data_IF_755867527603
#
_entry.id   IF_755867527603
#
_cell.length_a   1.000
_cell.length_b   1.000
_cell.length_c   1.000
_cell.angle_alpha   90.00
_cell.angle_beta   90.00
_cell.angle_gamma   90.00
#
_symmetry.space_group_name_H-M   'P 1'
#
loop_
_entity.id
_entity.type
_entity.pdbx_description
1 polymer ?
#
# COMPACT_ATOMS: atom_id res chain seq x y z
N UNK A 1 8.05 13.93 21.49
CA UNK A 1 7.36 14.26 20.24
C UNK A 1 7.32 13.11 19.54
N UNK A 2 6.55 12.54 18.74
CA UNK A 2 6.86 12.13 17.23
C UNK A 2 7.84 12.40 16.85
N UNK A 3 8.78 11.63 16.18
CA UNK A 3 10.04 11.76 15.34
C UNK A 3 9.96 12.63 14.14
N UNK A 4 10.45 13.61 13.83
CA UNK A 4 10.00 14.14 12.88
C UNK A 4 10.70 13.88 11.59
N UNK A 5 10.51 13.15 10.36
CA UNK A 5 11.23 12.45 9.85
C UNK A 5 11.48 13.72 8.39
N UNK A 6 12.69 13.72 8.12
CA UNK A 6 12.65 14.84 7.08
C UNK A 6 12.33 14.69 5.72
N UNK A 7 12.06 15.48 4.89
CA UNK A 7 11.27 15.06 3.70
C UNK A 7 12.22 15.66 2.54
N UNK A 8 12.33 14.25 1.84
CA UNK A 8 14.20 14.18 1.29
C UNK A 8 13.81 14.03 -0.43
N UNK A 9 12.39 14.16 -0.73
CA UNK A 9 11.60 13.92 -1.74
C UNK A 9 10.72 14.74 -2.11
N UNK A 10 10.71 15.00 -3.36
CA UNK A 10 9.36 16.08 -3.81
C UNK A 10 8.66 15.80 -4.21
N UNK A 11 7.44 16.20 -3.97
CA UNK A 11 6.16 15.55 -4.77
C UNK A 11 5.67 16.01 -6.14
N UNK A 12 5.43 15.24 -7.37
CA UNK A 12 6.21 15.63 -8.52
C UNK A 12 4.95 15.86 -8.91
N UNK A 13 5.30 17.13 -9.76
CA UNK A 13 3.64 17.69 -10.77
C UNK A 13 3.23 16.63 -11.99
N UNK A 14 2.11 16.48 -11.52
CA UNK A 14 1.14 15.75 -11.99
C UNK A 14 -0.28 16.38 -12.89
N UNK A 15 -0.05 17.39 -13.07
CA UNK A 15 -1.33 18.12 -14.08
C UNK A 15 -1.27 17.59 -14.68
N UNK A 16 0.02 17.25 -15.77
CA UNK A 16 -0.09 17.06 -17.23
C UNK A 16 -0.72 15.88 -17.11
N UNK A 17 -0.91 14.65 -16.36
CA UNK A 17 -1.59 13.42 -16.17
C UNK A 17 -3.10 13.33 -16.08
N UNK A 18 -3.80 14.80 -16.15
CA UNK A 18 -5.13 15.43 -15.33
C UNK A 18 -6.29 14.50 -16.29
N UNK A 19 -6.18 14.66 -17.81
CA UNK A 19 -7.12 14.98 -18.83
C UNK A 19 -7.04 13.46 -18.85
N UNK A 20 -6.00 12.42 -18.62
CA UNK A 20 -6.56 10.52 -18.68
C UNK A 20 -6.75 10.40 -20.45
N UNK A 21 -7.35 9.48 -20.02
CA UNK A 21 -7.71 8.83 -22.25
C UNK A 21 -9.23 7.67 -21.86
N UNK A 22 -9.63 8.05 -20.24
CA UNK A 22 -10.63 7.00 -19.62
C UNK A 22 -11.49 7.80 -19.95
N UNK A 23 -12.07 9.38 -19.62
CA UNK A 23 -13.06 9.63 -18.78
C UNK A 23 -12.86 10.36 -17.68
N UNK A 24 -12.14 9.62 -17.22
CA UNK A 24 -11.97 9.91 -15.16
C UNK A 24 -10.75 10.66 -15.55
N UNK A 25 -10.81 11.72 -14.71
CA UNK A 25 -9.17 12.47 -14.69
C UNK A 25 -7.97 11.88 -13.97
N UNK A 26 -6.64 11.96 -14.36
CA UNK A 26 -5.65 11.00 -13.62
C UNK A 26 -5.59 9.78 -14.00
N UNK A 27 -6.61 9.14 -14.85
CA UNK A 27 -6.86 7.48 -14.98
C UNK A 27 -6.23 7.46 -16.19
N UNK A 28 -5.55 6.75 -17.11
CA UNK A 28 -5.02 6.25 -18.11
C UNK A 28 -4.76 4.96 -17.90
N UNK A 29 -5.45 4.50 -19.19
CA UNK A 29 -5.57 3.35 -19.85
C UNK A 29 -4.93 2.77 -21.04
N UNK A 30 -3.58 2.06 -20.82
CA UNK A 30 -2.58 1.90 -22.43
C UNK A 30 -2.87 0.33 -22.89
N UNK A 31 -3.59 0.32 -24.29
CA UNK A 31 -4.00 -0.69 -24.17
C UNK A 31 -2.76 -1.27 -25.91
N UNK A 32 -2.13 -2.53 -25.36
CA UNK A 32 -1.21 -3.03 -26.82
C UNK A 32 -1.99 -3.56 -27.87
N UNK A 33 -3.24 -3.28 -27.95
CA UNK A 33 -3.79 -4.50 -29.40
C UNK A 33 -4.00 -5.78 -29.11
N UNK A 34 -3.45 -6.15 -28.17
CA UNK A 34 -2.94 -7.95 -27.93
C UNK A 34 -3.60 -8.46 -27.08
N UNK A 35 -4.31 -9.83 -26.87
CA UNK A 35 -4.42 -10.92 -25.71
C UNK A 35 -3.64 -10.46 -24.79
N UNK A 36 -4.27 -10.18 -23.43
CA UNK A 36 -3.49 -10.15 -22.57
C UNK A 36 -4.64 -9.96 -21.33
N UNK A 37 -3.59 -9.77 -19.81
CA UNK A 37 -4.41 -9.83 -18.40
C UNK A 37 -4.38 -8.02 -18.71
N UNK A 38 -5.55 -7.56 -17.83
CA UNK A 38 -5.94 -6.27 -17.48
C UNK A 38 -4.96 -6.29 -16.54
N UNK A 39 -3.81 -5.51 -15.96
CA UNK A 39 -3.30 -4.94 -15.03
C UNK A 39 -3.34 -3.39 -14.73
N UNK A 40 -3.10 -3.32 -13.57
CA UNK A 40 -3.43 -1.56 -13.04
C UNK A 40 -2.43 -1.38 -11.59
N UNK A 41 -1.70 -0.26 -12.15
CA UNK A 41 -0.96 0.46 -11.04
C UNK A 41 -1.68 1.84 -10.42
N UNK A 42 -2.08 1.58 -8.80
CA UNK A 42 -2.45 2.88 -8.57
C UNK A 42 -1.60 3.46 -7.44
N UNK A 43 -1.44 5.05 -7.21
CA UNK A 43 -0.66 5.51 -6.43
C UNK A 43 -1.23 6.87 -5.52
N UNK A 44 -1.08 6.87 -4.76
CA UNK A 44 -1.71 8.55 -3.92
C UNK A 44 -3.36 7.66 -3.57
N UNK A 45 -2.87 6.49 -2.93
CA UNK A 45 -4.37 6.23 -2.15
C UNK A 45 -4.34 6.68 -1.14
N UNK A 46 -3.17 7.30 -0.28
CA UNK A 46 -3.32 8.49 0.32
C UNK A 46 -2.28 9.75 -0.11
N UNK A 47 -2.60 10.84 0.38
CA UNK A 47 -2.02 12.27 -0.62
C UNK A 47 -0.90 12.80 -0.13
N UNK A 48 -0.12 12.46 0.85
CA UNK A 48 0.83 12.49 1.54
C UNK A 48 1.97 10.97 1.74
N UNK A 49 1.12 10.04 0.08
CA UNK A 49 2.34 8.92 0.37
C UNK A 49 2.62 9.09 -1.38
N UNK A 50 3.55 10.01 -1.56
CA UNK A 50 3.66 10.42 -3.16
C UNK A 50 5.23 9.84 -3.82
N UNK A 51 5.91 8.78 -3.22
CA UNK A 51 7.07 7.64 -3.52
C UNK A 51 6.21 6.62 -5.12
N UNK A 52 4.71 6.75 -5.13
CA UNK A 52 4.31 5.93 -5.77
C UNK A 52 3.87 6.53 -7.12
N UNK A 53 3.59 8.06 -6.89
CA UNK A 53 3.43 9.00 -7.88
C UNK A 53 4.77 9.25 -9.04
N UNK A 54 5.67 9.11 -8.14
CA UNK A 54 6.77 9.51 -8.62
C UNK A 54 7.28 8.20 -9.65
N UNK A 55 6.91 7.50 -8.88
CA UNK A 55 7.04 5.92 -10.14
C UNK A 55 6.10 5.87 -11.03
N UNK A 56 4.92 6.26 -10.92
CA UNK A 56 4.12 6.24 -11.94
C UNK A 56 4.67 7.52 -13.10
N UNK A 57 4.86 8.70 -12.49
CA UNK A 57 5.82 9.89 -13.08
C UNK A 57 6.93 9.22 -13.81
N UNK A 58 7.47 8.52 -13.85
CA UNK A 58 8.71 7.57 -13.78
C UNK A 58 8.32 6.48 -14.97
N UNK A 59 7.58 5.90 -15.30
CA UNK A 59 7.03 5.31 -16.01
C UNK A 59 5.91 6.19 -17.68
N UNK A 60 5.39 7.24 -16.47
CA UNK A 60 4.63 7.87 -18.31
C UNK A 60 6.36 8.45 -19.08
N UNK A 61 7.26 9.19 -18.53
CA UNK A 61 8.75 9.58 -19.02
C UNK A 61 9.36 8.82 -19.19
N UNK A 62 9.27 7.36 -19.00
CA UNK A 62 9.95 6.13 -20.03
C UNK A 62 9.08 5.37 -20.98
N UNK A 63 7.87 6.28 -21.45
CA UNK A 63 7.00 6.03 -22.59
C UNK A 63 6.56 4.44 -22.53
N UNK A 64 6.00 3.89 -21.23
CA UNK A 64 5.80 2.72 -20.67
C UNK A 64 4.75 1.98 -21.80
N UNK A 65 4.73 0.82 -22.66
CA UNK A 65 3.72 0.55 -23.32
C UNK A 65 3.45 -1.05 -22.90
N UNK A 66 2.29 -1.63 -22.62
CA UNK A 66 2.38 -2.58 -22.80
C UNK A 66 2.50 -3.99 -23.92
N UNK A 67 3.21 -4.82 -23.47
CA UNK A 67 3.33 -5.68 -24.75
C UNK A 67 1.93 -6.17 -25.14
N UNK A 68 1.01 -6.38 -24.07
CA UNK A 68 -0.29 -7.34 -24.18
C UNK A 68 -1.07 -6.93 -23.19
N UNK A 69 -2.32 -7.40 -23.19
CA UNK A 69 -3.49 -7.16 -22.55
C UNK A 69 -3.48 -5.22 -22.21
N UNK A 70 -3.84 -5.12 -21.32
CA UNK A 70 -3.81 -3.59 -20.80
C UNK A 70 -3.28 -3.00 -19.62
N UNK A 71 -3.02 -1.96 -19.51
CA UNK A 71 -2.15 -1.16 -18.34
C UNK A 71 -2.94 0.21 -18.23
N UNK A 72 -3.88 0.44 -16.72
CA UNK A 72 -3.97 1.04 -16.28
C UNK A 72 -3.09 1.88 -15.16
N UNK A 73 -2.56 2.74 -15.06
CA UNK A 73 -2.17 3.96 -14.13
C UNK A 73 -3.25 4.89 -13.99
N UNK A 74 -3.22 5.06 -12.51
CA UNK A 74 -4.22 5.79 -11.55
C UNK A 74 -3.16 6.67 -10.22
N UNK A 75 -3.64 7.90 -10.36
CA UNK A 75 -3.51 8.61 -9.29
C UNK A 75 -4.93 8.35 -8.67
N UNK A 76 -5.07 8.39 -7.31
CA UNK A 76 -6.21 8.21 -6.39
C UNK A 76 -6.58 9.32 -6.11
N UNK A 77 -5.82 9.75 -4.77
CA UNK A 77 -6.77 10.86 -4.36
C UNK A 77 -6.08 12.19 -4.39
N UNK A 78 -5.94 12.52 -5.34
CA UNK A 78 -5.98 13.78 -6.07
C UNK A 78 -5.74 15.08 -5.18
N UNK A 79 -7.34 15.07 -4.68
CA UNK A 79 -7.74 16.13 -3.81
C UNK A 79 -6.81 16.48 -2.24
N UNK A 80 -6.84 15.24 -1.87
CA UNK A 80 -5.55 15.22 -0.60
C UNK A 80 -3.70 15.49 -1.29
N UNK A 81 -3.68 14.52 -1.77
CA UNK A 81 -2.44 15.11 -2.81
C UNK A 81 -2.27 16.86 -2.35
N UNK A 82 -3.42 17.40 -3.34
CA UNK A 82 -3.52 18.44 -3.44
C UNK A 82 -3.32 19.41 -2.58
N UNK A 83 -3.46 19.25 -0.98
CA UNK A 83 -3.20 19.65 0.48
C UNK A 83 -1.94 19.67 0.69
N UNK A 84 -1.27 18.64 0.02
CA UNK A 84 0.36 18.28 0.58
C UNK A 84 1.00 19.90 1.21
N UNK A 85 1.30 19.78 2.12
CA UNK A 85 1.89 20.97 3.22
C UNK A 85 3.28 20.35 3.61
N UNK A 86 4.59 20.63 3.40
CA UNK A 86 5.85 19.96 3.98
C UNK A 86 5.83 20.56 4.93
N UNK A 87 5.12 21.81 5.72
CA UNK A 87 5.75 22.37 6.90
C UNK A 87 4.49 21.30 7.85
N UNK A 88 3.51 20.71 7.32
CA UNK A 88 2.28 20.37 8.30
C UNK A 88 1.90 18.59 7.45
N UNK A 89 2.61 17.63 6.74
CA UNK A 89 2.25 16.82 6.19
C UNK A 89 1.29 15.71 6.59
N UNK A 90 1.02 15.23 7.46
CA UNK A 90 0.09 14.50 7.98
C UNK A 90 -1.35 14.27 7.75
N UNK A 91 -2.11 15.95 7.60
CA UNK A 91 -2.96 16.10 7.27
C UNK A 91 -3.78 15.89 5.68
N UNK A 92 -2.84 15.93 4.54
CA UNK A 92 -2.63 15.83 3.82
C UNK A 92 -3.00 14.47 3.45
N UNK A 93 -3.28 13.01 3.68
CA UNK A 93 -3.26 11.95 4.12
C UNK A 93 -5.24 11.73 3.53
N UNK A 94 -5.79 12.35 3.73
CA UNK A 94 -7.10 12.00 3.07
C UNK A 94 -7.98 13.54 3.86
N UNK A 95 -9.36 13.53 2.82
CA UNK A 95 -10.08 14.91 2.57
C UNK A 95 -11.14 14.22 4.56
N UNK A 96 -12.20 13.82 3.76
CA UNK A 96 -13.29 13.13 4.26
C UNK A 96 -12.76 12.00 5.42
N UNK A 97 -12.46 11.06 4.81
CA UNK A 97 -12.05 9.64 5.27
C UNK A 97 -10.89 8.80 4.95
N UNK A 98 -10.50 7.37 5.74
CA UNK A 98 -9.64 6.49 4.69
C UNK A 98 -9.98 6.40 3.55
N UNK A 99 -9.06 6.38 2.24
CA UNK A 99 -9.83 6.05 0.86
C UNK A 99 -9.65 4.67 1.00
N UNK A 100 -8.84 3.83 1.75
CA UNK A 100 -8.02 2.40 1.79
C UNK A 100 -8.99 1.99 2.65
N UNK A 101 -10.43 2.01 3.18
CA UNK A 101 -11.38 1.70 4.06
C UNK A 101 -12.75 1.34 3.79
N UNK A 102 -13.27 2.19 1.80
CA UNK A 102 -14.28 2.21 1.85
C UNK A 102 -14.62 1.21 0.56
N UNK A 103 -14.00 0.38 0.43
CA UNK A 103 -13.88 -0.24 -0.52
C UNK A 103 -14.99 -1.73 -0.76
N UNK A 104 -15.93 -1.79 0.18
CA UNK A 104 -17.14 -2.56 0.53
C UNK A 104 -17.66 -2.44 -0.53
N UNK A 105 -18.87 -3.75 -0.84
CA UNK A 105 -20.13 -2.70 -2.20
C UNK A 105 -21.03 -2.15 -1.28
N UNK A 106 -21.63 -2.52 0.03
CA UNK A 106 -22.53 -1.77 0.40
C UNK A 106 -22.06 -0.27 1.17
N UNK A 107 -20.68 0.05 1.03
CA UNK A 107 -19.86 1.21 1.28
C UNK A 107 -20.46 2.51 0.22
N UNK A 108 -19.59 1.50 -1.23
CA UNK A 108 -19.42 2.14 -2.52
C UNK A 108 -21.03 2.40 -2.85
N UNK A 109 -21.85 1.39 -2.72
CA UNK A 109 -23.26 1.66 -3.19
C UNK A 109 -24.38 2.38 -2.15
N UNK A 110 -23.77 2.38 -1.19
CA UNK A 110 -24.08 3.59 -0.01
C UNK A 110 -24.87 4.77 -0.17
N UNK A 111 -25.51 5.65 0.66
CA UNK A 111 -25.82 6.54 0.24
C UNK A 111 -25.12 7.56 0.78
N UNK A 112 -24.01 7.45 1.44
CA UNK A 112 -22.68 7.96 2.26
C UNK A 112 -22.01 8.59 1.18
N UNK A 113 -21.88 9.75 1.46
CA UNK A 113 -21.10 10.71 1.08
C UNK A 113 -19.83 11.56 1.37
N UNK A 114 -18.47 11.52 0.54
CA UNK A 114 -16.95 12.21 1.21
C UNK A 114 -16.41 12.05 -0.08
N UNK A 115 -15.33 12.95 -0.24
CA UNK A 115 -14.53 12.95 -1.59
C UNK A 115 -13.62 11.68 -1.71
N UNK A 116 -13.32 10.90 -0.39
CA UNK A 116 -12.56 9.36 -0.93
C UNK A 116 -13.63 8.61 -1.35
N UNK A 117 -15.41 8.32 -1.18
CA UNK A 117 -16.00 7.64 -1.92
C UNK A 117 -15.93 8.37 -2.95
N UNK A 118 -16.36 9.30 -3.36
CA UNK A 118 -16.57 9.85 -4.59
C UNK A 118 -15.70 9.25 -5.44
N UNK A 119 -14.32 9.56 -5.29
CA UNK A 119 -13.16 9.01 -5.96
C UNK A 119 -13.10 7.15 -6.20
N UNK A 120 -13.19 6.80 -5.18
CA UNK A 120 -13.68 5.23 -5.09
C UNK A 120 -14.55 4.88 -6.13
N UNK A 121 -16.03 5.35 -6.18
CA UNK A 121 -16.81 5.18 -7.21
C UNK A 121 -16.21 5.35 -8.62
N UNK A 122 -15.75 6.43 -9.08
CA UNK A 122 -15.08 6.68 -10.36
C UNK A 122 -13.98 5.47 -10.96
N UNK A 123 -13.05 5.32 -9.58
CA UNK A 123 -12.27 4.43 -9.87
C UNK A 123 -11.98 2.97 -10.12
N UNK A 124 -13.57 2.65 -9.39
CA UNK A 124 -14.27 1.06 -9.18
C UNK A 124 -14.43 0.23 -10.21
N UNK A 125 -14.64 0.63 -11.70
CA UNK A 125 -14.53 -0.26 -13.12
C UNK A 125 -13.26 -0.39 -13.01
N UNK A 126 -12.26 0.43 -13.05
CA UNK A 126 -10.96 0.20 -13.33
C UNK A 126 -10.32 -1.04 -12.61
N UNK A 127 -10.19 -1.02 -11.03
CA UNK A 127 -10.51 -1.82 -10.06
C UNK A 127 -10.88 -3.50 -10.21
N UNK A 128 -12.26 -3.37 -10.49
CA UNK A 128 -13.30 -4.80 -10.75
C UNK A 128 -12.64 -4.93 -12.02
N UNK A 129 -12.41 -4.22 -13.19
CA UNK A 129 -11.40 -5.16 -14.80
C UNK A 129 -10.29 -5.59 -14.44
N UNK A 130 -9.52 -5.00 -13.08
CA UNK A 130 -8.64 -5.50 -13.07
C UNK A 130 -8.05 -6.84 -13.00
N UNK A 131 -7.33 -7.72 -13.97
CA UNK A 131 -6.52 -8.79 -13.36
C UNK A 131 -5.51 -9.08 -12.34
N UNK A 132 -4.59 -8.17 -12.03
CA UNK A 132 -3.82 -7.74 -11.42
C UNK A 132 -3.58 -6.44 -11.11
N UNK A 133 -3.54 -6.21 -9.74
CA UNK A 133 -3.53 -4.73 -9.14
C UNK A 133 -2.31 -4.67 -8.34
N UNK A 134 -1.43 -3.62 -8.15
CA UNK A 134 -0.56 -2.66 -7.53
C UNK A 134 -0.70 -1.73 -6.76
N UNK A 135 -1.19 -1.28 -5.32
CA UNK A 135 -1.21 0.04 -4.97
C UNK A 135 0.16 0.43 -4.17
N UNK A 136 0.67 1.29 -4.38
CA UNK A 136 1.58 1.97 -4.44
C UNK A 136 1.69 2.88 -2.89
N UNK A 137 1.96 2.03 -1.84
CA UNK A 137 1.78 3.31 -0.33
C UNK A 137 3.46 3.24 0.37
N UNK A 138 3.79 4.06 1.00
CA UNK A 138 4.49 4.09 2.22
C UNK A 138 3.98 4.51 3.57
N UNK A 139 4.81 4.24 4.42
CA UNK A 139 4.67 4.03 6.09
C UNK A 139 4.69 5.78 6.25
N UNK A 140 4.27 5.78 7.70
CA UNK A 140 4.54 7.12 8.73
C UNK A 140 5.84 6.64 9.29
N UNK A 141 5.70 5.83 9.96
CA UNK A 141 7.48 5.19 10.21
C UNK A 141 8.33 4.62 9.71
N UNK A 142 9.48 4.78 10.02
CA UNK A 142 10.42 4.07 9.44
C UNK A 142 10.84 2.77 9.50
N UNK A 143 10.53 1.97 8.37
CA UNK A 143 10.76 0.56 8.42
C UNK A 143 10.80 0.01 7.18
N UNK A 144 11.54 -0.86 7.07
CA UNK A 144 11.99 -1.81 6.18
C UNK A 144 10.77 -1.98 4.72
N UNK A 145 10.73 -2.11 3.42
CA UNK A 145 9.63 -2.13 2.81
C UNK A 145 9.07 -3.18 3.09
N UNK A 146 7.60 -3.53 2.85
CA UNK A 146 6.72 -4.46 3.33
C UNK A 146 5.93 -4.82 2.15
N UNK A 147 5.35 -5.99 1.64
CA UNK A 147 4.08 -5.88 0.83
C UNK A 147 3.31 -7.31 1.61
N UNK A 148 2.13 -6.24 1.91
CA UNK A 148 0.58 -6.58 1.74
C UNK A 148 0.28 -7.07 1.06
N UNK A 149 -0.01 -8.23 1.51
CA UNK A 149 -0.67 -9.62 0.55
C UNK A 149 -2.21 -9.89 0.98
N UNK A 150 -2.86 -9.13 1.75
CA UNK A 150 -4.44 -9.14 2.88
C UNK A 150 -3.86 -10.48 2.98
N UNK A 151 -5.44 -11.18 2.96
CA UNK A 151 -6.02 -12.10 3.08
C UNK A 151 -5.64 -13.43 2.26
N UNK A 152 -4.97 -13.32 1.10
CA UNK A 152 -4.93 -14.38 -0.02
C UNK A 152 -3.48 -14.96 -0.14
N UNK A 153 -3.16 -16.16 -0.76
CA UNK A 153 -1.72 -17.00 -0.73
C UNK A 153 -1.65 -16.98 -1.93
N UNK A 154 -2.34 -16.59 -2.44
CA UNK A 154 -1.99 -16.23 -4.13
C UNK A 154 -1.22 -14.81 -4.11
N UNK A 155 -1.20 -13.93 -3.21
CA UNK A 155 -0.97 -12.63 -3.32
C UNK A 155 0.52 -12.26 -2.97
N UNK A 156 0.70 -13.83 -2.19
CA UNK A 156 1.99 -13.84 -1.15
C UNK A 156 2.71 -15.20 -2.42
N UNK A 157 2.01 -15.78 -3.38
CA UNK A 157 2.31 -16.59 -4.58
C UNK A 157 2.84 -15.62 -5.73
N UNK A 158 2.42 -14.50 -6.03
CA UNK A 158 2.53 -13.32 -6.96
C UNK A 158 4.18 -12.45 -6.55
N UNK A 159 3.95 -12.34 -5.24
CA UNK A 159 5.06 -11.48 -4.56
C UNK A 159 6.42 -12.30 -4.75
N UNK A 160 6.50 -13.70 -4.37
CA UNK A 160 7.14 -14.36 -4.33
C UNK A 160 7.83 -14.18 -5.93
N UNK A 161 7.13 -14.43 -6.72
CA UNK A 161 7.71 -14.59 -8.41
C UNK A 161 8.04 -13.07 -8.66
N UNK A 162 7.99 -11.63 -7.83
CA UNK A 162 8.65 -10.20 -8.44
C UNK A 162 10.09 -10.72 -7.42
N UNK A 163 10.04 -11.50 -6.26
CA UNK A 163 11.51 -11.34 -5.65
C UNK A 163 11.55 -10.44 -4.72
N UNK A 164 11.01 -9.58 -4.74
CA UNK A 164 10.91 -7.92 -3.95
C UNK A 164 9.33 -7.66 -2.78
N UNK A 165 9.40 -7.18 -2.17
CA UNK A 165 10.86 -6.81 -1.19
C UNK A 165 10.67 -8.35 -0.58
N UNK A 166 11.82 -7.80 0.80
CA UNK A 166 12.25 -9.02 1.82
C UNK A 166 11.03 -9.34 2.55
N UNK A 167 10.64 -8.78 3.27
CA UNK A 167 9.57 -9.22 3.86
C UNK A 167 7.70 -8.62 3.17
N UNK A 168 6.94 -9.97 3.60
CA UNK A 168 6.00 -10.20 2.93
C UNK A 168 4.54 -10.35 4.28
N UNK A 169 3.54 -9.52 4.03
CA UNK A 169 2.45 -10.16 5.30
C UNK A 169 1.41 -10.49 4.44
N UNK A 170 0.91 -11.68 5.31
CA UNK A 170 -0.11 -11.98 5.08
C UNK A 170 -1.15 -11.43 6.36
N UNK A 171 -2.63 -10.74 6.10
CA UNK A 171 -3.10 -10.43 7.66
C UNK A 171 -4.83 -10.78 7.20
N UNK A 172 -5.26 -10.41 8.17
CA UNK A 172 -6.53 -10.78 8.67
C UNK A 172 -7.64 -10.08 7.91
N UNK A 173 -7.12 -8.48 7.56
CA UNK A 173 -8.00 -7.60 7.01
C UNK A 173 -7.55 -6.09 7.53
N UNK A 174 -8.23 -5.43 7.29
CA UNK A 174 -8.35 -4.16 8.33
C UNK A 174 -9.71 -4.10 9.07
N UNK A 175 -9.94 -4.03 10.44
CA UNK A 175 -11.07 -3.94 11.43
C UNK A 175 -11.90 -2.48 10.98
N UNK A 176 -11.32 -1.77 10.08
CA UNK A 176 -12.34 -0.20 10.18
C UNK A 176 -12.49 -0.37 8.72
N UNK A 177 -12.44 -1.76 7.63
CA UNK A 177 -12.92 -1.50 6.62
C UNK A 177 -12.43 -1.99 5.66
N UNK A 178 -12.80 -2.44 4.23
CA UNK A 178 -12.09 -3.42 3.48
C UNK A 178 -10.98 -2.12 2.77
N UNK A 179 -10.22 -3.04 2.51
CA UNK A 179 -8.82 -2.07 1.66
C UNK A 179 -9.24 -2.91 -0.14
N UNK A 180 -8.99 -1.56 -0.65
CA UNK A 180 -8.89 -2.06 -2.39
C UNK A 180 -8.14 -3.58 -2.69
N UNK A 181 -7.08 -3.84 -2.40
CA UNK A 181 -6.71 -5.04 -2.25
C UNK A 181 -7.55 -6.24 -2.22
N UNK A 182 -8.52 -6.12 -1.69
CA UNK A 182 -9.25 -7.31 -0.84
C UNK A 182 -11.31 -7.39 -1.24
N UNK A 183 -10.85 -5.67 -2.52
CA UNK A 183 -12.40 -5.76 -3.51
C UNK A 183 -12.47 -7.24 -4.23
N UNK A 184 -14.01 -7.27 -3.98
CA UNK A 184 -14.41 -8.47 -4.82
C UNK A 184 -13.62 -9.63 -5.20
N UNK A 185 -12.92 -10.03 -6.66
CA UNK A 185 -12.20 -11.21 -6.75
C UNK A 185 -11.07 -11.63 -6.05
N UNK A 186 -10.52 -10.08 -5.87
CA UNK A 186 -9.23 -10.01 -5.56
C UNK A 186 -9.16 -10.83 -4.00
N UNK A 187 -10.51 -11.09 -3.27
CA UNK A 187 -10.42 -11.35 -2.11
C UNK A 187 -10.69 -13.29 -2.10
N UNK A 188 -11.36 -13.63 -3.21
CA UNK A 188 -11.99 -14.82 -4.11
C UNK A 188 -10.55 -15.85 -3.91
N UNK A 189 -10.12 -16.70 -3.41
CA UNK A 189 -9.37 -17.83 -3.41
C UNK A 189 -9.54 -18.29 -4.65
N UNK A 190 -10.67 -18.82 -5.22
CA UNK A 190 -10.91 -19.62 -5.98
C UNK A 190 -10.41 -18.78 -7.77
N UNK A 191 -10.73 -17.53 -7.30
CA UNK A 191 -10.34 -16.47 -8.08
C UNK A 191 -9.06 -16.29 -8.75
N UNK A 192 -8.78 -15.90 -10.33
CA UNK A 192 -7.27 -16.01 -10.59
C UNK A 192 -6.60 -14.64 -10.22
N UNK A 193 -7.38 -13.99 -10.08
CA UNK A 193 -6.99 -12.13 -10.17
C UNK A 193 -6.43 -11.83 -8.61
N UNK A 194 -5.79 -11.32 -8.62
CA UNK A 194 -4.87 -10.95 -7.59
C UNK A 194 -4.45 -9.56 -7.48
N UNK A 195 -4.38 -8.99 -6.21
CA UNK A 195 -4.41 -7.12 -5.44
C UNK A 195 -3.20 -7.71 -4.83
N UNK A 196 -2.29 -6.83 -4.81
CA UNK A 196 -1.18 -6.73 -3.56
C UNK A 196 -0.42 -5.21 -3.27
N UNK A 197 -0.23 -4.72 -2.20
CA UNK A 197 0.12 -3.33 -1.60
C UNK A 197 1.48 -3.53 -1.27
N UNK A 198 2.07 -2.55 -1.89
CA UNK A 198 3.55 -1.92 -1.67
C UNK A 198 3.84 -0.92 -0.27
N UNK A 199 4.07 -1.01 1.24
CA UNK A 199 4.95 -0.30 1.99
C UNK A 199 6.31 0.07 1.26
N UNK A 200 6.35 0.86 0.93
CA UNK A 200 7.68 1.00 0.08
C UNK A 200 9.15 1.59 1.05
N UNK A 201 8.77 2.31 2.35
CA UNK A 201 9.53 2.65 3.20
C UNK A 201 8.77 3.96 4.28
N UNK A 202 9.40 4.48 4.67
CA UNK A 202 8.84 6.04 5.19
C UNK A 202 8.66 6.61 3.85
N UNK A 203 7.45 7.67 4.25
CA UNK A 203 7.21 8.54 3.28
C UNK A 203 7.67 9.26 2.11
N UNK A 204 8.79 9.66 3.14
CA UNK A 204 9.21 11.05 2.36
C UNK A 204 10.54 10.49 2.45
N UNK A 205 11.48 9.05 2.75
CA UNK A 205 13.27 8.90 2.21
C UNK A 205 12.75 8.79 0.80
N UNK A 206 14.27 9.21 0.27
CA UNK A 206 14.84 9.01 -1.19
C UNK A 206 14.44 7.42 -1.32
N UNK A 207 14.78 6.71 -0.93
CA UNK A 207 15.00 4.89 -0.66
C UNK A 207 13.69 4.67 -1.41
N UNK A 208 12.30 4.77 -0.71
CA UNK A 208 11.26 5.09 -1.32
C UNK A 208 11.32 4.93 -1.88
N UNK A 209 11.16 5.62 -3.37
CA UNK A 209 11.29 6.29 -4.60
C UNK A 209 11.70 4.86 -5.59
N UNK A 210 12.83 4.53 -5.35
CA UNK A 210 13.75 3.21 -5.54
C UNK A 210 12.82 1.88 -5.50
N UNK A 211 12.62 1.86 -4.56
CA UNK A 211 11.91 0.53 -4.35
C UNK A 211 10.15 0.28 -4.76
N UNK A 212 9.76 1.99 -5.09
CA UNK A 212 8.32 2.19 -5.59
C UNK A 212 8.78 1.58 -7.01
N UNK A 213 9.78 2.42 -7.71
CA UNK A 213 9.96 1.86 -9.39
C UNK A 213 10.24 0.71 -9.28
N UNK A 214 11.20 0.45 -8.51
CA UNK A 214 11.77 -1.23 -9.03
C UNK A 214 10.73 -2.40 -8.69
N UNK A 215 9.52 -2.28 -7.71
CA UNK A 215 8.45 -2.89 -7.54
C UNK A 215 7.74 -2.89 -8.24
N UNK A 216 7.14 -2.03 -9.21
CA UNK A 216 6.47 -1.79 -10.01
C UNK A 216 6.85 -2.46 -11.81
N UNK A 217 8.15 -1.72 -11.59
CA UNK A 217 8.89 -2.76 -12.82
C UNK A 217 8.84 -4.37 -12.90
N UNK A 218 9.23 -4.65 -11.46
CA UNK A 218 9.09 -5.78 -11.35
C UNK A 218 7.32 -6.59 -11.63
N UNK A 219 6.60 -6.19 -11.05
CA UNK A 219 5.47 -6.67 -10.79
C UNK A 219 4.81 -6.34 -12.48
N UNK A 220 4.76 -5.45 -13.35
CA UNK A 220 4.40 -5.01 -14.48
C UNK A 220 5.28 -6.58 -15.53
N UNK A 221 6.49 -7.18 -14.70
CA UNK A 221 7.13 -8.13 -15.65
C UNK A 221 6.80 -9.29 -15.28
N UNK A 222 6.27 -10.00 -14.02
CA UNK A 222 5.84 -10.91 -13.81
C UNK A 222 4.09 -10.85 -14.01
N UNK A 223 3.43 -10.13 -14.58
CA UNK A 223 2.10 -9.97 -15.13
C UNK A 223 2.14 -10.14 -16.35
N UNK A 224 3.51 -10.11 -17.29
CA UNK A 224 3.58 -9.77 -18.84
C UNK A 224 2.96 -8.64 -18.95
N UNK A 225 2.57 -7.67 -18.21
CA UNK A 225 2.21 -6.29 -18.93
C UNK A 225 3.42 -5.80 -19.59
N UNK A 226 4.61 -6.06 -19.26
CA UNK A 226 5.87 -5.26 -20.30
C UNK A 226 6.66 -6.23 -20.73
N UNK A 227 7.84 -5.81 -21.57
CA UNK A 227 8.58 -6.44 -21.72
C UNK A 227 10.15 -6.62 -20.96
N UNK A 228 10.06 -7.90 -20.70
CA UNK A 228 11.33 -8.08 -19.50
C UNK A 228 12.28 -7.57 -19.59
N UNK A 229 12.98 -7.17 -21.12
CA UNK A 229 14.19 -7.08 -21.28
C UNK A 229 14.41 -5.02 -21.11
N UNK A 230 12.88 -4.41 -21.34
CA UNK A 230 12.69 -2.89 -21.44
C UNK A 230 12.58 -2.83 -19.41
N UNK A 231 11.90 -3.73 -19.02
CA UNK A 231 11.55 -3.73 -17.20
C UNK A 231 13.63 -3.71 -16.91
N UNK A 232 14.08 -4.80 -17.18
CA UNK A 232 15.24 -5.38 -16.76
C UNK A 232 16.27 -4.21 -16.40
N UNK A 233 16.45 -3.56 -17.96
CA UNK A 233 17.26 -2.59 -17.88
C UNK A 233 17.35 -1.28 -17.02
N UNK A 234 15.61 -1.02 -16.58
CA UNK A 234 15.47 -0.01 -15.75
C UNK A 234 15.56 -0.43 -14.07
N UNK A 235 15.92 -1.30 -13.50
CA UNK A 235 16.08 -2.19 -12.57
C UNK A 235 17.12 -1.41 -11.51
N UNK A 236 16.84 -0.47 -9.98
CA UNK A 236 17.85 0.00 -9.80
C UNK A 236 18.54 -0.58 -8.20
N UNK A 237 17.50 -1.51 -7.97
CA UNK A 237 17.75 -2.32 -6.82
C UNK A 237 18.11 -3.78 -6.83
N UNK A 238 19.00 -4.58 -6.48
CA UNK A 238 19.35 -5.55 -6.07
C UNK A 238 18.19 -6.67 -5.58
N UNK A 239 17.69 -7.46 -5.86
CA UNK A 239 16.45 -8.45 -4.89
C UNK A 239 17.07 -9.25 -3.91
N UNK A 240 16.37 -9.20 -2.55
CA UNK A 240 16.74 -9.39 -1.13
C UNK A 240 17.24 -11.07 -1.61
N UNK A 241 18.15 -11.51 -1.08
CA UNK A 241 18.54 -13.19 -1.02
C UNK A 241 17.56 -14.00 0.00
N UNK A 242 16.39 -13.33 0.40
CA UNK A 242 15.27 -14.49 1.07
C UNK A 242 14.33 -13.38 1.05
N UNK A 243 13.31 -14.10 0.73
CA UNK A 243 11.79 -13.47 1.18
C UNK A 243 11.49 -14.03 2.32
N UNK A 244 10.92 -13.47 3.52
CA UNK A 244 10.28 -13.85 4.69
C UNK A 244 8.82 -13.22 4.71
N UNK A 245 7.75 -14.24 5.08
CA UNK A 245 6.40 -14.14 5.31
C UNK A 245 6.09 -13.84 6.76
N UNK A 246 5.61 -12.88 6.92
CA UNK A 246 5.25 -12.55 8.52
C UNK A 246 3.65 -12.83 8.42
N UNK A 247 2.94 -13.88 8.92
CA UNK A 247 1.57 -14.69 9.70
C UNK A 247 0.98 -13.80 10.52
N UNK A 248 0.32 -12.35 10.40
CA UNK A 248 -0.47 -11.76 11.11
C UNK A 248 -1.11 -12.59 12.17
N UNK A 249 -1.35 -12.26 13.50
CA UNK A 249 -2.41 -13.18 14.20
C UNK A 249 -3.16 -12.23 15.29
N UNK A 250 -3.04 -11.41 15.72
CA UNK A 250 -3.72 -10.09 15.66
C UNK A 250 -3.67 -8.48 15.71
N UNK A 251 -4.24 -7.60 15.75
CA UNK A 251 -4.15 -6.47 15.08
C UNK A 251 -3.88 -5.69 17.50
N UNK A 252 -3.46 -4.40 17.28
CA UNK A 252 -3.26 -4.07 18.74
C UNK A 252 -3.87 -2.65 18.30
N UNK A 253 -5.52 -2.43 19.09
CA UNK A 253 -6.47 -1.43 18.12
C UNK A 253 -6.41 -0.66 19.75
N UNK A 254 -6.59 0.55 19.45
CA UNK A 254 -6.10 1.79 20.65
C UNK A 254 -8.09 1.74 20.90
N UNK A 255 -8.08 1.78 22.87
CA UNK A 255 -9.41 2.02 22.77
C UNK A 255 -9.60 3.41 23.29
N UNK A 256 -8.77 3.88 23.42
CA UNK A 256 -8.71 5.64 23.65
C UNK A 256 -7.40 6.58 23.12
N UNK A 257 -7.72 7.76 23.25
CA UNK A 257 -6.43 8.99 22.98
C UNK A 257 -5.31 8.51 24.19
N UNK A 258 -5.51 7.75 25.12
CA UNK A 258 -4.39 7.94 26.01
C UNK A 258 -3.15 6.15 25.60
N UNK A 259 -3.24 5.71 24.20
CA UNK A 259 -2.51 4.81 24.21
C UNK A 259 -0.97 5.10 24.24
N UNK A 260 -0.18 4.31 24.49
CA UNK A 260 1.01 4.69 24.82
C UNK A 260 1.80 3.68 24.38
N UNK A 261 2.63 3.39 23.35
CA UNK A 261 4.08 2.54 23.54
C UNK A 261 4.87 2.46 25.26
N UNK A 262 5.44 1.02 25.33
CA UNK A 262 6.20 0.80 26.54
C UNK A 262 7.74 1.77 26.04
N UNK A 263 8.29 1.30 24.96
CA UNK A 263 9.10 2.50 24.12
C UNK A 263 8.74 2.49 22.57
N UNK A 264 9.53 3.49 22.20
CA UNK A 264 10.03 3.50 20.86
C UNK A 264 9.99 2.15 20.14
N UNK A 265 8.75 1.58 19.21
CA UNK A 265 9.28 0.44 18.89
C UNK A 265 9.36 -0.10 17.19
N UNK A 266 10.59 -0.32 16.61
CA UNK A 266 10.35 -0.32 15.40
C UNK A 266 9.72 -0.92 14.24
N UNK A 267 9.53 -1.13 13.05
CA UNK A 267 8.19 -1.82 12.10
C UNK A 267 9.32 -3.51 12.34
N UNK A 268 8.78 -4.18 12.07
CA UNK A 268 9.16 -5.88 12.02
C UNK A 268 10.20 -6.29 12.93
N UNK A 269 10.05 -5.43 14.37
CA UNK A 269 11.07 -5.45 15.38
C UNK A 269 10.53 -7.31 16.00
N UNK A 270 10.90 -8.36 16.24
CA UNK A 270 10.67 -9.73 16.65
C UNK A 270 11.11 -9.11 18.49
N UNK A 271 9.95 -9.72 18.86
CA UNK A 271 10.42 -9.71 20.67
C UNK A 271 9.85 -10.71 21.23
N UNK A 272 11.04 -11.33 21.53
CA UNK A 272 11.71 -12.42 22.09
C UNK A 272 10.96 -12.98 22.81
N UNK A 273 10.43 -12.57 23.77
CA UNK A 273 9.67 -13.02 25.09
C UNK A 273 8.03 -13.04 24.99
N UNK A 274 7.49 -14.03 25.07
CA UNK A 274 5.72 -13.71 25.81
C UNK A 274 5.22 -12.72 27.05
N UNK A 275 4.32 -12.07 26.90
CA UNK A 275 4.28 -11.86 27.90
C UNK A 275 5.02 -10.17 28.08
N UNK A 276 5.83 -9.62 27.19
CA UNK A 276 6.62 -8.60 26.84
C UNK A 276 5.80 -7.07 26.47
N UNK A 277 5.55 -6.36 27.71
CA UNK A 277 4.95 -5.04 27.38
C UNK A 277 4.88 -4.06 26.60
N UNK A 278 3.54 -4.04 25.47
CA UNK A 278 3.71 -3.33 24.59
C UNK A 278 3.47 -1.75 24.27
N UNK A 279 2.49 -1.80 25.30
CA UNK A 279 2.42 -0.37 25.01
C UNK A 279 0.65 -0.39 26.20
N UNK A 280 0.22 0.48 26.67
CA UNK A 280 -0.48 1.29 27.76
C UNK A 280 -1.62 1.69 27.03
N UNK A 281 -3.00 1.90 27.79
CA UNK A 281 -4.04 2.10 27.10
C UNK A 281 -5.40 2.58 28.02
N UNK A 282 -4.97 3.08 29.30
CA UNK A 282 -5.88 3.62 30.18
C UNK A 282 -5.58 2.36 30.89
N UNK A 283 -6.36 1.49 31.29
CA UNK A 283 -6.40 0.20 32.16
C UNK A 283 -5.89 -0.91 31.59
N UNK A 284 -5.59 -0.79 30.43
CA UNK A 284 -5.56 -1.92 29.72
C UNK A 284 -3.69 -1.70 28.84
N UNK A 285 -3.10 -3.32 29.46
CA UNK A 285 -1.71 -3.86 28.70
C UNK A 285 -1.67 -4.86 27.70
N UNK A 286 -1.27 -3.81 26.67
CA UNK A 286 -0.88 -4.78 25.84
C UNK A 286 0.10 -4.91 25.63
N UNK A 287 0.33 -6.79 25.61
CA UNK A 287 1.76 -7.47 25.82
C UNK A 287 1.77 -8.30 24.13
N UNK A 288 2.87 -9.28 24.16
CA UNK A 288 3.22 -10.22 23.46
C UNK A 288 2.49 -11.64 23.76
N UNK A 289 1.67 -12.06 23.29
CA UNK A 289 1.00 -13.23 23.17
C UNK A 289 1.68 -14.51 22.88
N UNK A 290 3.30 -14.65 22.42
CA UNK A 290 3.78 -15.47 21.97
C UNK A 290 5.19 -15.06 21.96
N UNK A 291 6.57 -16.33 22.36
CA UNK A 291 8.26 -15.65 22.10
C UNK A 291 7.95 -15.56 20.39
N UNK A 292 9.20 -14.74 19.99
CA UNK A 292 9.38 -13.92 19.07
C UNK A 292 8.66 -13.50 18.17
N UNK A 293 7.35 -12.64 19.06
CA UNK A 293 6.76 -11.79 18.64
C UNK A 293 6.98 -10.63 17.57
N UNK A 294 6.40 -11.11 15.98
CA UNK A 294 6.74 -9.66 15.15
C UNK A 294 5.97 -8.48 15.35
N UNK A 295 6.15 -7.59 15.40
CA UNK A 295 5.70 -6.34 15.66
C UNK A 295 6.00 -5.26 14.17
N UNK A 296 4.74 -5.63 13.78
CA UNK A 296 3.81 -4.87 12.32
C UNK A 296 3.72 -3.61 12.62
N UNK A 297 4.39 -2.77 11.64
CA UNK A 297 4.02 -1.00 11.47
C UNK A 297 3.56 -0.48 13.09
N UNK A 298 4.27 -0.70 14.02
CA UNK A 298 3.91 0.34 15.28
C UNK A 298 3.69 1.95 14.74
N UNK A 299 2.91 2.12 15.14
CA UNK A 299 2.36 3.82 14.94
C UNK A 299 1.55 4.35 15.91
N UNK A 300 1.82 6.00 16.44
CA UNK A 300 0.38 6.42 17.04
C UNK A 300 0.14 7.46 16.42
N UNK A 301 0.41 7.89 14.91
CA UNK A 301 0.06 9.04 14.09
C UNK A 301 -1.06 9.15 13.81
N UNK A 302 -2.12 10.39 14.52
CA UNK A 302 -3.35 10.28 14.04
C UNK A 302 -4.36 9.12 15.06
N UNK A 303 -3.32 9.00 16.58
CA UNK A 303 -4.23 8.11 17.12
C UNK A 303 -5.84 8.88 17.77
N UNK A 304 -6.48 8.07 17.27
CA UNK A 304 -8.35 7.79 17.95
C UNK A 304 -8.18 6.42 18.26
N UNK A 305 -9.37 6.49 19.42
CA UNK A 305 -10.33 5.19 19.32
C UNK A 305 -11.00 4.44 18.14
N UNK A 306 -10.35 3.17 17.97
CA UNK A 306 -10.63 2.23 17.02
C UNK A 306 -9.52 1.76 15.99
N UNK A 307 -8.16 2.85 16.08
CA UNK A 307 -7.08 2.83 15.19
C UNK A 307 -6.26 1.62 15.44
N UNK A 308 -6.05 1.20 14.24
CA UNK A 308 -4.76 -0.06 15.05
C UNK A 308 -3.56 0.68 14.39
N UNK A 309 -3.07 0.50 15.60
CA UNK A 309 -1.63 0.66 16.21
C UNK A 309 -0.22 0.03 15.81
N UNK A 310 -0.92 -1.15 15.81
CA UNK A 310 0.19 -1.73 15.37
C UNK A 310 -0.40 -3.53 15.19
N UNK A 311 0.61 -4.55 14.38
CA UNK A 311 -0.11 -6.02 14.06
C UNK A 311 0.86 -6.62 14.87
N UNK A 312 0.30 -7.74 15.26
CA UNK A 312 1.30 -8.73 16.00
C UNK A 312 1.19 -10.26 15.32
N UNK A 313 2.24 -10.35 14.66
CA UNK A 313 2.57 -11.72 13.60
C UNK A 313 3.93 -12.73 14.02
N UNK A 314 3.95 -13.79 13.20
CA UNK A 314 4.90 -14.85 13.15
C UNK A 314 5.88 -14.55 11.84
N UNK A 315 6.88 -14.83 11.66
CA UNK A 315 7.86 -15.30 10.69
C UNK A 315 7.37 -17.13 10.43
N UNK A 316 7.19 -17.28 8.58
CA UNK A 316 6.68 -18.58 8.70
C UNK A 316 8.10 -18.59 7.67
N UNK A 317 8.59 -20.37 8.24
CA UNK A 317 9.89 -21.02 8.28
C UNK A 317 9.69 -21.55 6.13
#
# INVERSE_FOLDING_TARGET
MPERYPIEITPPDISRYREGNTGVDYVHTLDSGKPGSSVMVQALTHGNEFSGAIALDYLFRQEVRPARGKLTLAFANIAAFARFDPANPSPSRYIDEDYNRVWSDDVLDGSRDSAELRRARELRRFVDAADYLLDLHSMSEACRPIMVCGKSEKSVALTRRMGVPADLLLDTGHPAGLRMIERGAFNDPQSPRTAILIETGQHWEKSAVDVAIDTTLRFLTVTGAVDEGWAKSRLRLKPPAVQRLVRVTEAVVAKSTSFRFARPWKGLEVVPKAGTLLANDGDTEWRTPYDDCVLVMPGTTNLKPGNTTARLGRYEN
#
